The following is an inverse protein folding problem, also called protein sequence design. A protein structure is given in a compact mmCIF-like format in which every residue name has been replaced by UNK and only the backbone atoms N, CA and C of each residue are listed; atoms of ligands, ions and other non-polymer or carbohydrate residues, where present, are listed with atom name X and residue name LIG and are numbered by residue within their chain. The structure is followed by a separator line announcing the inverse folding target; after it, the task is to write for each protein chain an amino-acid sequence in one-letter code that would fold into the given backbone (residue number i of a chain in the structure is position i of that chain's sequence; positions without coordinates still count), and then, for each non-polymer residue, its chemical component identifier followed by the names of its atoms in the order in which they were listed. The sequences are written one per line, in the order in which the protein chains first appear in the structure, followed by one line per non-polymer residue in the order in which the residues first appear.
data_IF_540882240511
#
_entry.id   IF_540882240511
#
_cell.length_a   1.000
_cell.length_b   1.000
_cell.length_c   1.000
_cell.angle_alpha   90.00
_cell.angle_beta   90.00
_cell.angle_gamma   90.00
#
_symmetry.space_group_name_H-M   'P 1'
#
loop_
_entity.id
_entity.type
_entity.pdbx_description
1 polymer ?
#
# COMPACT_ATOMS: atom_id res chain seq x y z
N UNK A 1 -5.87 17.41 -13.44
CA UNK A 1 -6.59 16.26 -12.46
C UNK A 1 -5.99 15.55 -11.37
N UNK A 2 -6.36 15.92 -10.13
CA UNK A 2 -5.66 15.51 -8.99
C UNK A 2 -6.64 14.66 -7.82
N UNK A 3 -6.60 13.69 -7.03
CA UNK A 3 -5.53 13.09 -6.34
C UNK A 3 -5.06 11.75 -7.25
N UNK A 4 -4.24 11.33 -6.52
CA UNK A 4 -4.05 9.81 -7.33
C UNK A 4 -5.22 9.13 -7.03
N UNK A 5 -5.93 8.79 -6.55
CA UNK A 5 -7.51 7.82 -6.69
C UNK A 5 -7.97 8.30 -8.18
N UNK A 6 -8.10 9.68 -8.07
CA UNK A 6 -8.84 10.43 -9.59
C UNK A 6 -8.18 9.97 -10.60
N UNK A 7 -6.66 10.36 -10.64
CA UNK A 7 -5.79 10.29 -11.60
C UNK A 7 -5.51 8.89 -11.97
N UNK A 8 -5.84 7.68 -11.24
CA UNK A 8 -5.90 6.43 -11.25
C UNK A 8 -7.23 5.80 -12.40
N UNK A 9 -8.27 6.48 -11.61
CA UNK A 9 -9.66 6.57 -12.50
C UNK A 9 -9.70 7.20 -13.72
N UNK A 10 -9.12 8.34 -13.78
CA UNK A 10 -9.16 8.65 -15.29
C UNK A 10 -8.35 7.61 -15.97
N UNK A 11 -7.23 7.31 -16.00
CA UNK A 11 -6.41 6.19 -16.37
C UNK A 11 -6.86 5.03 -16.93
N UNK A 12 -8.10 4.42 -15.93
CA UNK A 12 -8.50 3.10 -15.99
C UNK A 12 -9.55 3.54 -17.04
N UNK A 13 -10.39 4.82 -17.18
CA UNK A 13 -11.25 4.84 -18.20
C UNK A 13 -10.57 5.05 -19.04
N UNK A 14 -9.52 5.85 -19.54
CA UNK A 14 -8.64 5.73 -21.17
C UNK A 14 -8.33 4.58 -21.22
N UNK A 15 -7.39 3.12 -20.67
CA UNK A 15 -7.33 2.11 -20.85
C UNK A 15 -8.51 1.38 -20.97
N UNK A 16 -9.85 1.64 -20.82
CA UNK A 16 -10.84 0.56 -21.62
C UNK A 16 -11.06 -0.63 -19.68
N UNK A 17 -10.93 0.12 -18.69
CA UNK A 17 -10.76 -1.25 -17.47
C UNK A 17 -10.20 -1.72 -17.04
N UNK A 18 -8.51 -1.34 -17.25
CA UNK A 18 -7.10 -2.58 -17.37
C UNK A 18 -6.60 -2.11 -16.39
N UNK A 19 -7.56 -1.20 -15.17
CA UNK A 19 -6.80 -1.37 -13.60
C UNK A 19 -7.96 -1.71 -12.65
N UNK A 20 -9.30 -2.01 -13.00
CA UNK A 20 -10.34 -2.02 -12.20
C UNK A 20 -11.08 -2.71 -13.13
N UNK A 21 -11.56 -4.10 -12.66
CA UNK A 21 -12.18 -5.15 -13.28
C UNK A 21 -13.58 -4.55 -13.90
N UNK A 22 -14.28 -4.90 -14.99
CA UNK A 22 -15.55 -4.48 -15.39
C UNK A 22 -16.49 -5.41 -14.22
N UNK A 23 -16.14 -6.21 -13.64
CA UNK A 23 -17.30 -7.29 -12.75
C UNK A 23 -17.14 -6.43 -11.73
N UNK A 24 -18.17 -6.06 -11.32
CA UNK A 24 -18.33 -5.38 -10.11
C UNK A 24 -18.27 -5.74 -8.76
N UNK A 25 -18.04 -6.98 -8.47
CA UNK A 25 -17.48 -7.75 -7.16
C UNK A 25 -16.26 -7.39 -6.93
N UNK A 26 -15.11 -8.09 -8.53
CA UNK A 26 -13.93 -7.94 -8.40
C UNK A 26 -13.35 -6.60 -8.81
N UNK A 27 -14.18 -5.53 -8.85
CA UNK A 27 -14.11 -4.10 -8.97
C UNK A 27 -13.96 -3.61 -7.37
N UNK A 28 -15.14 -4.28 -6.82
CA UNK A 28 -15.17 -3.62 -5.15
C UNK A 28 -13.85 -4.37 -4.31
N UNK A 29 -13.42 -5.64 -5.04
CA UNK A 29 -12.30 -6.00 -4.12
C UNK A 29 -10.85 -5.65 -4.36
N UNK A 30 -10.60 -4.56 -5.27
CA UNK A 30 -9.62 -3.98 -5.70
C UNK A 30 -9.97 -2.68 -5.12
N UNK A 31 -10.67 -1.79 -5.43
CA UNK A 31 -11.20 -0.64 -5.00
C UNK A 31 -10.69 -0.60 -3.16
N UNK A 32 -11.45 -1.99 -2.53
CA UNK A 32 -11.24 -2.11 -0.99
C UNK A 32 -9.36 -1.84 -1.30
N UNK A 33 -9.07 -3.17 -1.42
CA UNK A 33 -7.45 -3.15 -1.45
C UNK A 33 -6.62 -1.86 -1.25
N UNK A 34 -7.50 -1.03 -2.64
CA UNK A 34 -6.57 0.15 -3.26
C UNK A 34 -6.92 1.47 -1.75
N UNK A 35 -7.85 1.56 -1.07
CA UNK A 35 -8.39 2.03 -0.26
C UNK A 35 -7.53 1.74 1.19
N UNK A 36 -7.25 0.67 1.58
CA UNK A 36 -6.55 -0.19 2.57
C UNK A 36 -5.17 0.57 2.40
N UNK A 37 -4.59 0.08 1.18
CA UNK A 37 -3.02 0.63 0.80
C UNK A 37 -2.79 2.07 1.07
N UNK A 38 -3.90 2.95 1.01
CA UNK A 38 -3.61 4.02 0.72
C UNK A 38 -3.53 4.84 2.05
N UNK A 39 -4.67 4.12 3.24
CA UNK A 39 -4.54 4.57 4.47
C UNK A 39 -3.75 4.11 4.98
N UNK A 40 -2.54 2.96 4.93
CA UNK A 40 -1.41 2.72 5.44
C UNK A 40 -0.80 4.10 5.26
N UNK A 41 -0.63 4.16 4.17
CA UNK A 41 0.67 5.48 3.44
C UNK A 41 -0.06 6.56 4.23
N UNK A 42 -1.35 6.86 4.48
CA UNK A 42 -1.77 7.89 5.41
C UNK A 42 -0.92 7.98 6.39
N UNK A 43 -1.17 7.18 7.27
CA UNK A 43 -0.75 6.61 8.66
C UNK A 43 0.74 6.77 8.69
N UNK A 44 1.32 6.74 7.57
CA UNK A 44 3.09 6.34 7.69
C UNK A 44 3.11 7.91 7.24
N UNK A 45 2.88 8.39 6.24
CA UNK A 45 3.43 9.49 6.05
C UNK A 45 2.92 10.79 7.34
N UNK A 46 2.21 10.54 7.86
CA UNK A 46 1.61 11.38 8.99
C UNK A 46 3.16 11.21 9.95
N UNK A 47 3.18 9.92 10.25
CA UNK A 47 4.39 9.69 11.07
C UNK A 47 5.68 10.17 10.82
N UNK A 48 6.15 10.15 9.15
CA UNK A 48 7.17 10.62 8.79
C UNK A 48 6.94 12.00 9.02
N UNK A 49 6.28 12.81 8.97
CA UNK A 49 6.17 14.12 9.41
C UNK A 49 6.02 14.91 10.69
N UNK A 50 5.37 14.07 11.48
CA UNK A 50 6.19 14.27 12.57
C UNK A 50 6.97 14.55 13.39
N UNK A 51 7.88 13.54 13.19
CA UNK A 51 9.28 13.07 13.41
C UNK A 51 10.53 14.03 12.13
N UNK A 52 10.18 14.69 10.96
CA UNK A 52 10.49 15.05 10.39
C UNK A 52 10.47 16.72 10.36
N UNK A 53 9.53 17.38 10.38
CA UNK A 53 8.85 18.86 10.61
C UNK A 53 9.09 19.31 11.94
N UNK A 54 8.95 18.29 12.99
CA UNK A 54 8.70 19.06 14.76
C UNK A 54 10.12 18.96 15.26
N UNK A 55 10.34 19.68 16.03
CA UNK A 55 11.49 19.49 17.05
C UNK A 55 11.20 17.97 18.02
N UNK A 56 12.67 17.59 18.44
CA UNK A 56 11.83 15.91 19.07
C UNK A 56 11.17 16.46 20.27
N UNK A 57 11.42 17.64 21.06
CA UNK A 57 10.99 17.43 22.40
C UNK A 57 9.32 18.01 22.29
N UNK A 58 8.82 18.22 20.75
CA UNK A 58 7.08 17.91 20.51
C UNK A 58 6.77 17.39 19.71
N UNK A 59 7.48 16.17 19.42
CA UNK A 59 6.95 14.77 18.73
C UNK A 59 6.34 13.94 19.78
N UNK A 60 4.75 14.21 19.17
CA UNK A 60 3.93 13.41 20.51
C UNK A 60 3.77 11.93 20.17
N UNK A 61 4.68 11.22 21.15
CA UNK A 61 4.32 9.66 20.75
C UNK A 61 3.09 8.96 20.95
N UNK A 62 2.70 9.05 21.83
CA UNK A 62 0.87 8.41 21.69
C UNK A 62 0.39 8.75 20.32
N UNK A 63 0.65 9.80 19.27
CA UNK A 63 0.34 9.74 18.24
C UNK A 63 0.90 9.21 17.09
N UNK A 64 1.80 8.72 17.10
CA UNK A 64 2.55 7.78 16.63
C UNK A 64 2.14 6.33 16.57
N UNK A 65 2.34 6.38 18.39
CA UNK A 65 1.40 4.59 18.55
C UNK A 65 0.35 4.48 17.68
N UNK A 66 -0.61 5.54 17.84
CA UNK A 66 -2.16 5.58 17.37
C UNK A 66 -1.88 5.02 16.01
N UNK A 67 -1.13 5.85 15.11
CA UNK A 67 -0.74 5.48 13.45
C UNK A 67 -0.62 4.24 13.48
N UNK A 68 0.64 3.80 14.17
CA UNK A 68 1.43 2.67 13.71
C UNK A 68 0.72 1.24 14.12
N UNK A 69 -1.02 1.48 15.19
CA UNK A 69 -1.88 0.64 15.38
C UNK A 69 -2.21 0.51 14.25
N UNK A 70 -2.79 1.67 13.19
CA UNK A 70 -3.60 1.24 12.08
C UNK A 70 -2.87 0.37 11.39
N UNK A 71 -1.58 1.20 10.82
CA UNK A 71 -1.18 0.64 10.20
C UNK A 71 -0.88 -0.95 10.58
N UNK A 72 -0.38 -1.32 11.70
CA UNK A 72 -0.04 -2.74 12.10
C UNK A 72 -1.02 -3.94 12.01
N UNK A 73 -2.54 -3.10 12.39
CA UNK A 73 -4.09 -4.38 12.20
C UNK A 73 -4.39 -4.24 10.46
N UNK A 74 -4.01 -3.16 10.23
CA UNK A 74 -4.39 -2.88 7.95
C UNK A 74 -3.34 -4.51 7.93
N UNK A 75 -1.92 -4.49 7.97
CA UNK A 75 -0.97 -5.15 7.27
C UNK A 75 -1.33 -6.64 7.80
N UNK A 76 -1.44 -7.10 9.04
CA UNK A 76 -2.12 -8.09 9.82
C UNK A 76 -3.00 -8.38 9.46
N UNK A 77 -4.29 -7.94 8.49
CA UNK A 77 -5.14 -8.29 7.95
C UNK A 77 -4.96 -9.07 6.57
N UNK A 78 -4.24 -8.07 5.84
CA UNK A 78 -3.91 -8.53 4.66
C UNK A 78 -2.62 -10.03 4.78
N UNK A 79 -1.80 -9.84 5.82
CA UNK A 79 -1.17 -10.68 5.67
C UNK A 79 -1.78 -12.26 5.98
N UNK A 80 -2.91 -11.85 6.74
CA UNK A 80 -4.10 -13.45 7.16
C UNK A 80 -3.95 -13.63 5.84
N UNK A 81 -4.61 -13.38 4.81
CA UNK A 81 -5.25 -13.48 3.78
C UNK A 81 -4.67 -12.58 2.67
N UNK A 82 -3.28 -12.88 2.02
CA UNK A 82 -2.51 -11.66 1.26
C UNK A 82 -3.35 -12.05 0.18
N UNK A 83 -4.02 -11.03 -1.06
CA UNK A 83 -4.11 -11.32 -2.34
C UNK A 83 -3.45 -11.89 -3.66
N UNK A 84 -4.34 -12.88 -3.82
CA UNK A 84 -3.78 -13.35 -4.74
C UNK A 84 -3.25 -13.14 -6.06
N UNK A 85 -2.24 -12.89 -6.55
CA UNK A 85 -1.27 -12.64 -8.03
C UNK A 85 -2.08 -13.10 -9.17
N UNK A 86 -3.07 -12.55 -9.92
CA UNK A 86 -3.59 -12.94 -10.73
C UNK A 86 -2.44 -12.83 -12.16
N UNK A 87 -2.73 -12.89 -13.29
CA UNK A 87 -2.50 -12.77 -14.83
C UNK A 87 -2.13 -11.43 -15.44
N UNK A 88 -3.11 -10.81 -14.73
CA UNK A 88 -4.00 -9.44 -14.87
C UNK A 88 -4.05 -8.28 -13.60
N UNK A 89 -2.99 -8.03 -12.98
CA UNK A 89 -3.29 -7.03 -11.74
C UNK A 89 -4.21 -6.08 -11.70
N UNK A 90 -4.51 -5.50 -10.44
CA UNK A 90 -5.57 -4.36 -10.50
C UNK A 90 -4.43 -3.60 -10.12
N UNK A 91 -5.24 -1.81 -9.66
CA UNK A 91 -4.55 -0.78 -9.15
C UNK A 91 -4.58 -1.44 -7.59
N UNK A 92 -5.49 -1.59 -7.27
CA UNK A 92 -5.40 -2.24 -5.48
C UNK A 92 -4.13 -2.80 -5.20
N UNK A 93 -3.59 -3.81 -6.24
CA UNK A 93 -2.32 -4.90 -6.23
C UNK A 93 -1.22 -3.87 -6.28
N UNK A 94 -0.71 -2.90 -7.26
CA UNK A 94 -0.05 -1.92 -7.51
C UNK A 94 -0.19 -0.73 -6.17
N UNK A 95 -1.14 -0.28 -5.71
CA UNK A 95 -1.24 0.10 -4.40
C UNK A 95 -0.54 -0.27 -3.40
N UNK A 96 -1.12 -1.59 -3.08
CA UNK A 96 -0.29 -2.29 -1.88
C UNK A 96 1.44 -2.62 -2.14
N UNK A 97 1.82 -2.83 -3.12
CA UNK A 97 2.93 -2.95 -3.77
C UNK A 97 3.84 -2.02 -3.59
N UNK A 98 3.16 -0.78 -3.74
CA UNK A 98 3.76 0.46 -3.73
C UNK A 98 4.24 0.87 -2.02
N UNK A 99 2.63 0.61 -1.34
CA UNK A 99 2.99 1.08 0.19
C UNK A 99 3.78 -0.05 0.21
N UNK A 100 3.61 -1.27 0.74
CA UNK A 100 5.09 -2.20 1.15
C UNK A 100 6.48 -1.69 0.96
N UNK A 101 6.71 -0.59 -0.29
CA UNK A 101 7.83 -0.60 -0.83
C UNK A 101 8.20 0.81 0.09
N UNK A 102 6.96 1.40 0.37
CA UNK A 102 7.16 2.99 1.09
C UNK A 102 7.87 2.36 2.52
N UNK A 103 7.18 1.63 2.73
CA UNK A 103 7.25 0.89 4.34
C UNK A 103 8.76 0.53 4.72
N UNK A 104 9.27 -0.74 4.08
CA UNK A 104 10.37 -0.96 3.36
C UNK A 104 11.54 0.42 3.48
N UNK A 105 11.23 1.69 2.42
CA UNK A 105 12.21 2.79 3.20
C UNK A 105 12.28 3.78 3.79
N UNK A 106 11.10 3.78 4.58
CA UNK A 106 10.91 4.13 5.70
C UNK A 106 10.15 4.17 7.03
N UNK A 107 10.36 3.02 7.37
CA UNK A 107 10.27 1.95 8.69
C UNK A 107 10.84 0.53 8.10
N UNK A 108 11.88 0.16 7.72
CA UNK A 108 12.39 -1.12 7.35
C UNK A 108 12.52 -1.79 8.85
N UNK A 109 12.79 -3.06 8.78
CA UNK A 109 12.90 -4.06 10.18
C UNK A 109 11.61 -3.51 11.07
N UNK A 110 10.26 -2.81 11.10
CA UNK A 110 9.69 -2.79 12.11
C UNK A 110 8.10 -3.48 11.57
N UNK A 111 8.02 -3.47 10.06
CA UNK A 111 6.89 -3.84 9.99
C UNK A 111 6.87 -5.28 9.21
N UNK A 112 7.80 -6.16 9.02
CA UNK A 112 8.23 -7.58 8.75
C UNK A 112 7.90 -8.29 9.21
N UNK A 113 8.33 -8.35 10.95
CA UNK A 113 8.31 -8.97 12.14
C UNK A 113 6.39 -9.62 12.21
N UNK A 114 6.27 -10.75 12.02
CA UNK A 114 4.88 -11.27 12.22
C UNK A 114 3.92 -11.61 10.49
N UNK A 115 4.59 -10.69 9.84
CA UNK A 115 3.92 -10.68 8.31
C UNK A 115 4.98 -11.61 7.01
N UNK A 116 5.06 -12.35 7.78
CA UNK A 116 6.07 -13.66 6.21
C UNK A 116 5.32 -13.52 5.58
N UNK A 117 4.14 -13.75 5.62
CA UNK A 117 3.21 -13.88 4.00
C UNK A 117 3.12 -12.67 2.91
N UNK A 118 3.35 -11.47 3.91
CA UNK A 118 3.27 -9.74 3.10
C UNK A 118 4.44 -9.83 2.12
N UNK A 119 5.25 -10.31 3.33
CA UNK A 119 7.28 -10.29 2.75
C UNK A 119 7.47 -11.41 1.46
N UNK A 120 6.95 -12.48 1.50
CA UNK A 120 6.81 -13.37 0.37
C UNK A 120 5.94 -13.01 -0.72
N UNK A 121 4.90 -12.40 -0.18
CA UNK A 121 3.79 -11.55 -1.21
C UNK A 121 4.59 -11.05 -2.22
N UNK A 122 5.13 -9.70 -1.92
CA UNK A 122 5.91 -8.32 -2.34
C UNK A 122 7.23 -8.99 -3.23
N UNK A 123 7.89 -10.43 -2.40
CA UNK A 123 9.06 -10.50 -3.70
C UNK A 123 8.73 -11.75 -4.80
N UNK A 124 6.85 -11.87 -4.30
CA UNK A 124 6.51 -12.63 -5.73
C UNK A 124 6.11 -11.73 -6.65
N UNK A 125 5.50 -10.37 -6.02
CA UNK A 125 5.07 -9.62 -7.01
C UNK A 125 6.07 -9.14 -8.25
N UNK A 126 7.11 -8.78 -7.33
CA UNK A 126 8.68 -8.49 -8.22
C UNK A 126 8.91 -9.35 -9.33
N UNK A 127 8.71 -10.60 -8.93
CA UNK A 127 9.15 -11.46 -9.54
C UNK A 127 7.97 -11.61 -10.52
N UNK A 128 6.78 -11.54 -10.16
CA UNK A 128 5.51 -11.50 -11.39
C UNK A 128 5.52 -10.84 -12.47
N UNK A 129 6.17 -9.47 -12.14
CA UNK A 129 5.86 -8.41 -12.24
C UNK A 129 7.01 -7.21 -12.66
N UNK A 130 8.11 -7.73 -13.34
CA UNK A 130 9.53 -7.40 -13.23
C UNK A 130 9.83 -5.84 -13.50
N UNK A 131 8.97 -5.86 -14.96
CA UNK A 131 8.49 -4.58 -15.66
C UNK A 131 8.25 -3.53 -14.24
N UNK A 132 7.43 -3.49 -13.29
CA UNK A 132 6.81 -2.71 -12.44
C UNK A 132 7.95 -2.63 -11.12
N UNK A 133 9.20 -3.34 -11.09
CA UNK A 133 9.85 -3.12 -9.96
C UNK A 133 10.75 -1.97 -9.83
N UNK A 134 11.04 -1.26 -11.07
CA UNK A 134 11.74 0.06 -11.04
C UNK A 134 10.89 1.09 -10.85
N UNK A 135 9.44 0.73 -10.49
CA UNK A 135 8.49 1.87 -10.02
C UNK A 135 8.03 1.66 -8.55
N UNK A 136 8.94 1.18 -7.72
CA UNK A 136 8.94 0.92 -6.34
C UNK A 136 10.04 1.77 -5.02
N UNK A 137 9.00 2.52 -4.77
CA UNK A 137 10.21 2.97 -3.86
C UNK A 137 11.48 2.79 -3.46
N UNK A 138 12.92 3.45 -3.89
CA UNK A 138 13.89 2.95 -3.20
C UNK A 138 14.67 3.85 -2.57
#
# INVERSE_FOLDING_TARGET
IYDSRTITQHLNRLSKNALFPRNPDRRLEAEVLEALADGICDCALSMVYERRTRPEAMVYQPWLDRQWGKITTALDLVNANPPKLPKKITAGHMALRATLGYLALRFSGQWEKGRSRLVRWAARFDEKFPELKASVPG
#
